data_IF_655514278700
#
_entry.id   IF_655514278700
#
_cell.length_a   1.000
_cell.length_b   1.000
_cell.length_c   1.000
_cell.angle_alpha   90.00
_cell.angle_beta   90.00
_cell.angle_gamma   90.00
#
_symmetry.space_group_name_H-M   'P 1'
#
loop_
_entity.id
_entity.type
_entity.pdbx_description
1 polymer ?
#
# COMPACT_ATOMS: atom_id res chain seq x y z
N UNK A 1 -10.76 10.36 12.54
CA UNK A 1 -8.91 10.18 12.46
C UNK A 1 -8.76 11.56 11.63
N UNK A 2 -8.47 12.64 11.77
CA UNK A 2 -7.47 13.66 11.02
C UNK A 2 -5.60 12.97 10.81
N UNK A 3 -5.53 13.06 9.46
CA UNK A 3 -3.89 13.16 9.37
C UNK A 3 -3.34 13.96 8.27
N UNK A 4 -2.49 14.50 8.97
CA UNK A 4 -1.76 15.79 8.62
C UNK A 4 -1.12 15.22 7.11
N UNK A 5 -1.31 15.97 6.05
CA UNK A 5 -0.74 15.86 4.01
C UNK A 5 -0.11 17.10 4.07
N UNK A 6 1.55 16.65 3.61
CA UNK A 6 1.56 17.92 2.97
C UNK A 6 1.86 17.63 1.79
N UNK A 7 1.67 18.63 0.79
CA UNK A 7 1.48 18.92 -0.83
C UNK A 7 3.19 19.17 -1.23
N UNK A 8 3.62 18.13 -1.78
CA UNK A 8 5.05 18.35 -2.31
C UNK A 8 5.03 18.46 -3.90
N UNK A 9 4.15 18.27 -4.78
CA UNK A 9 3.61 18.42 -5.70
C UNK A 9 2.62 19.65 -6.05
N UNK A 10 2.27 20.84 -6.63
CA UNK A 10 1.48 21.85 -6.52
C UNK A 10 -0.18 20.95 -7.34
N UNK A 11 0.23 20.15 -8.52
CA UNK A 11 -0.96 19.66 -8.77
C UNK A 11 -1.76 18.77 -7.83
N UNK A 12 -0.89 18.52 -7.14
CA UNK A 12 -2.04 17.76 -6.07
C UNK A 12 -3.13 18.29 -5.21
N UNK A 13 -2.92 19.83 -5.10
CA UNK A 13 -3.56 20.21 -4.43
C UNK A 13 -5.63 20.36 -4.79
N UNK A 14 -5.63 20.31 -5.90
CA UNK A 14 -7.06 19.64 -6.02
C UNK A 14 -7.22 17.89 -6.53
N UNK A 15 -6.57 17.49 -6.22
CA UNK A 15 -5.83 15.67 -6.81
C UNK A 15 -6.00 15.12 -5.40
N UNK A 16 -5.77 15.52 -3.91
CA UNK A 16 -5.64 14.45 -2.61
C UNK A 16 -6.44 13.27 -2.86
N UNK A 17 -5.90 12.63 -2.22
CA UNK A 17 -6.96 10.73 -2.10
C UNK A 17 -8.03 11.42 -0.93
N UNK A 18 -9.23 10.82 -2.41
CA UNK A 18 -10.31 10.55 -1.68
C UNK A 18 -11.30 9.53 -1.43
N UNK A 19 -11.96 8.88 -0.53
CA UNK A 19 -12.58 8.29 -0.84
C UNK A 19 -13.55 8.06 -1.74
N UNK A 20 -13.87 6.71 -2.62
CA UNK A 20 -14.64 7.22 -4.05
C UNK A 20 -16.20 6.83 -3.84
N UNK A 21 -16.38 6.08 -2.65
CA UNK A 21 -18.03 6.24 -1.45
C UNK A 21 -17.95 6.29 -0.34
N UNK A 22 -18.75 6.35 0.29
CA UNK A 22 -18.94 6.52 1.54
C UNK A 22 -18.48 5.53 2.73
N UNK A 23 -18.34 4.08 1.78
CA UNK A 23 -17.88 2.57 2.32
C UNK A 23 -16.82 2.39 2.21
N UNK A 24 -16.05 3.07 1.45
CA UNK A 24 -14.57 3.05 0.78
C UNK A 24 -14.01 2.91 1.81
N UNK A 25 -12.88 1.26 2.12
CA UNK A 25 -11.66 1.24 2.83
C UNK A 25 -10.26 2.05 2.55
N UNK A 26 -10.19 2.53 1.31
CA UNK A 26 -9.03 2.71 0.73
C UNK A 26 -9.13 3.99 -0.03
N UNK A 27 -8.18 4.95 -0.15
CA UNK A 27 -8.27 6.25 -0.55
C UNK A 27 -7.22 6.06 -1.91
N UNK A 28 -7.40 6.38 -3.32
CA UNK A 28 -6.97 6.61 -4.30
C UNK A 28 -5.39 6.99 -4.14
N UNK A 29 -4.35 6.68 -4.55
CA UNK A 29 -3.12 7.62 -4.69
C UNK A 29 -2.57 7.69 -5.97
N UNK A 30 -2.71 8.43 -6.64
CA UNK A 30 -2.26 8.91 -8.23
C UNK A 30 -0.59 8.75 -8.20
N UNK A 31 -0.45 8.42 -10.04
CA UNK A 31 0.97 8.61 -10.22
C UNK A 31 1.22 10.07 -10.34
N UNK A 32 1.65 11.07 -9.70
CA UNK A 32 2.55 12.39 -10.17
C UNK A 32 3.38 12.19 -11.01
N UNK A 33 3.37 11.92 -11.94
CA UNK A 33 4.01 11.83 -13.12
C UNK A 33 4.18 12.65 -14.06
N UNK A 34 5.48 13.47 -14.70
CA UNK A 34 5.55 14.43 -15.59
C UNK A 34 5.09 14.40 -17.24
N UNK A 35 5.60 12.90 -17.43
CA UNK A 35 5.12 12.41 -18.60
C UNK A 35 4.83 10.86 -18.42
N UNK A 36 4.12 10.19 -19.49
CA UNK A 36 3.89 8.88 -19.17
C UNK A 36 5.15 8.03 -19.36
N UNK A 37 4.53 7.14 -18.47
CA UNK A 37 6.05 5.76 -18.04
C UNK A 37 5.27 4.56 -18.43
N UNK A 38 6.25 3.91 -19.47
CA UNK A 38 5.61 2.91 -19.80
C UNK A 38 6.40 1.64 -19.24
N UNK A 39 5.83 0.14 -18.34
CA UNK A 39 6.37 -0.36 -17.29
C UNK A 39 6.13 -1.95 -18.50
N UNK A 40 7.30 -2.34 -18.70
CA UNK A 40 7.61 -3.41 -19.73
C UNK A 40 6.97 -4.62 -18.75
N UNK A 41 6.99 -5.52 -19.38
CA UNK A 41 6.32 -6.96 -18.51
C UNK A 41 7.75 -7.68 -17.82
N UNK A 42 7.78 -7.34 -16.59
CA UNK A 42 7.99 -7.72 -14.95
C UNK A 42 9.14 -6.37 -14.47
N UNK A 43 8.90 -5.03 -15.16
CA UNK A 43 9.54 -3.93 -15.20
C UNK A 43 8.91 -3.32 -13.49
N UNK A 44 9.83 -2.98 -12.50
CA UNK A 44 9.21 -1.88 -11.60
C UNK A 44 9.42 -0.89 -11.59
N UNK A 45 9.11 0.64 -10.85
CA UNK A 45 9.45 1.61 -10.90
C UNK A 45 9.12 2.14 -9.97
N UNK A 46 9.76 2.87 -9.04
CA UNK A 46 9.04 3.68 -8.04
C UNK A 46 8.34 5.24 -8.57
N UNK A 47 7.08 5.35 -8.24
CA UNK A 47 6.17 6.37 -8.71
C UNK A 47 6.07 6.96 -7.55
N UNK A 48 6.41 8.56 -8.15
CA UNK A 48 5.95 9.46 -6.47
C UNK A 48 4.34 9.53 -6.82
N UNK A 49 3.64 9.89 -5.51
CA UNK A 49 2.54 10.47 -5.46
C UNK A 49 2.08 12.42 -5.03
N UNK A 50 3.19 12.48 -4.93
CA UNK A 50 3.09 14.56 -4.65
C UNK A 50 2.67 14.77 -3.52
N UNK A 51 2.55 13.68 -2.66
CA UNK A 51 1.98 14.20 -1.29
C UNK A 51 3.18 13.06 0.05
N UNK A 52 3.24 13.85 1.57
CA UNK A 52 3.33 13.32 2.61
C UNK A 52 2.41 12.92 2.59
N UNK A 53 2.46 11.82 4.22
CA UNK A 53 1.65 11.99 5.39
C UNK A 53 2.12 11.91 7.08
N UNK A 54 1.52 12.46 7.72
CA UNK A 54 1.85 12.28 9.07
C UNK A 54 0.73 11.60 10.00
N UNK A 55 0.63 10.57 10.50
CA UNK A 55 -0.07 9.97 11.07
C UNK A 55 -0.02 9.91 12.56
N UNK A 56 1.52 10.47 13.16
CA UNK A 56 2.14 10.77 14.67
C UNK A 56 1.62 9.83 15.48
N UNK A 57 0.36 9.02 15.48
CA UNK A 57 -0.19 7.92 16.51
C UNK A 57 0.46 6.46 16.10
N UNK A 58 1.31 6.24 16.98
CA UNK A 58 1.59 4.46 17.06
C UNK A 58 0.55 3.45 17.07
N UNK A 59 -0.53 3.97 17.28
CA UNK A 59 -1.45 3.01 17.45
C UNK A 59 -2.18 2.48 15.92
N UNK A 60 -1.45 3.72 15.15
CA UNK A 60 -1.87 3.37 13.22
C UNK A 60 -0.91 3.08 12.78
N UNK A 61 -1.11 2.85 11.43
CA UNK A 61 -0.19 2.55 10.16
C UNK A 61 -0.76 3.02 8.86
N UNK A 62 -0.59 2.94 8.38
CA UNK A 62 -1.09 2.77 6.67
C UNK A 62 -0.39 1.97 5.69
N UNK A 63 -1.45 1.78 4.48
CA UNK A 63 -0.94 0.48 4.21
C UNK A 63 -1.25 0.90 2.47
N UNK A 64 -0.10 0.67 1.38
CA UNK A 64 0.00 0.81 0.48
C UNK A 64 -0.57 -0.65 -0.25
N UNK A 65 -1.67 -0.35 -0.86
CA UNK A 65 -2.67 -1.64 -1.66
C UNK A 65 -2.49 -1.55 -3.13
N UNK A 66 -2.24 -2.38 -4.19
CA UNK A 66 -3.13 -2.57 -5.67
C UNK A 66 -4.23 -2.36 -5.40
N UNK A 67 -4.77 -1.52 -6.60
CA UNK A 67 -6.02 -1.33 -6.94
C UNK A 67 -6.83 -2.84 -7.62
N UNK A 68 -7.53 -3.21 -7.45
CA UNK A 68 -8.62 -4.51 -7.97
C UNK A 68 -8.17 -5.12 -8.92
N UNK A 69 -8.81 -3.50 -9.78
CA UNK A 69 -9.18 -3.49 -11.44
C UNK A 69 -7.82 -3.87 -12.24
N UNK A 70 -6.74 -2.69 -11.66
CA UNK A 70 -5.84 -2.80 -12.24
C UNK A 70 -4.77 -3.92 -12.17
N UNK A 71 -4.62 -4.16 -11.13
CA UNK A 71 -3.91 -5.72 -10.96
C UNK A 71 -4.72 -7.02 -11.29
N UNK A 72 -5.53 -7.08 -11.02
CA UNK A 72 -6.14 -8.23 -11.97
C UNK A 72 -6.35 -8.19 -13.79
N UNK A 73 -6.33 -6.93 -13.83
CA UNK A 73 -6.80 -6.85 -15.67
C UNK A 73 -5.23 -6.45 -16.21
N UNK A 74 -4.31 -5.78 -15.44
CA UNK A 74 -3.20 -5.32 -16.17
C UNK A 74 -2.52 -5.56 -15.60
N UNK A 75 -2.27 -6.33 -14.49
CA UNK A 75 -1.12 -7.21 -13.41
C UNK A 75 -0.44 -5.82 -12.86
N UNK A 76 -0.73 -5.12 -12.67
CA UNK A 76 0.07 -3.49 -12.01
C UNK A 76 -0.40 -3.48 -10.50
N UNK A 77 0.61 -4.22 -10.19
CA UNK A 77 0.74 -4.15 -8.34
C UNK A 77 2.10 -3.52 -7.88
N UNK A 78 2.20 -3.96 -6.26
CA UNK A 78 3.27 -3.60 -6.08
C UNK A 78 4.63 -4.54 -5.95
N UNK A 79 5.83 -3.85 -6.23
CA UNK A 79 7.08 -4.64 -5.92
C UNK A 79 7.48 -5.24 -4.99
N UNK A 80 6.75 -4.69 -3.57
CA UNK A 80 7.11 -4.62 -2.26
C UNK A 80 6.04 -5.47 -2.19
N UNK A 81 4.80 -5.81 -2.96
CA UNK A 81 3.94 -6.23 -2.11
C UNK A 81 2.56 -5.44 -1.12
N UNK A 82 2.99 -5.28 -0.43
CA UNK A 82 2.18 -4.19 0.02
C UNK A 82 3.09 -3.03 0.98
N UNK A 83 2.76 -1.52 0.78
CA UNK A 83 3.96 -1.13 0.92
C UNK A 83 3.18 -0.59 2.93
N UNK A 84 3.79 -0.73 3.81
CA UNK A 84 3.92 -0.37 4.95
C UNK A 84 4.43 0.82 5.43
N UNK A 85 3.51 2.03 5.90
CA UNK A 85 4.00 3.21 6.37
C UNK A 85 3.83 3.75 7.83
N UNK A 86 5.10 3.54 8.51
CA UNK A 86 5.05 3.95 10.12
C UNK A 86 4.49 5.38 10.54
N UNK A 87 4.10 5.52 11.49
CA UNK A 87 3.72 6.38 12.30
C UNK A 87 4.14 7.83 12.30
N UNK A 88 5.49 7.60 11.76
CA UNK A 88 6.46 8.76 12.53
C UNK A 88 7.26 8.65 11.04
N UNK A 89 6.92 8.36 10.04
CA UNK A 89 7.43 8.42 8.70
C UNK A 89 6.65 9.58 8.14
N UNK A 90 7.78 10.56 7.29
CA UNK A 90 7.03 11.97 6.46
C UNK A 90 7.35 12.03 5.64
N UNK A 91 8.10 11.14 5.01
CA UNK A 91 8.22 11.57 3.67
C UNK A 91 7.38 11.29 2.70
N UNK A 92 7.98 11.38 1.09
CA UNK A 92 6.73 11.46 0.39
C UNK A 92 6.37 9.81 -0.27
N UNK A 93 4.97 9.57 -0.25
CA UNK A 93 4.58 8.40 0.02
C UNK A 93 5.07 7.94 -1.83
N UNK A 94 5.60 6.98 -2.05
CA UNK A 94 6.17 5.81 -3.29
C UNK A 94 5.05 5.02 -3.41
N UNK A 95 4.81 4.79 -4.69
CA UNK A 95 4.34 3.58 -5.13
C UNK A 95 5.49 2.75 -5.64
N UNK A 96 5.74 1.60 -5.38
CA UNK A 96 6.56 0.81 -6.27
C UNK A 96 5.47 -0.05 -7.42
N UNK A 97 5.27 0.82 -8.63
CA UNK A 97 4.67 -0.29 -9.30
C UNK A 97 5.25 -1.12 -9.99
N UNK A 98 5.00 -2.47 -9.74
CA UNK A 98 5.33 -3.52 -11.17
C UNK A 98 4.43 -4.22 -11.95
N UNK A 99 4.87 -4.27 -12.85
CA UNK A 99 3.70 -4.86 -14.02
C UNK A 99 4.59 -6.61 -14.37
N UNK A 100 3.62 -7.46 -13.25
CA UNK A 100 3.67 -8.56 -13.66
C UNK A 100 2.94 -9.15 -14.56
N UNK A 101 2.43 -8.61 -15.33
CA UNK A 101 1.71 -8.89 -16.91
C UNK A 101 2.94 -9.83 -17.78
N UNK A 102 2.62 -10.21 -18.95
CA UNK A 102 2.92 -10.23 -20.16
C UNK A 102 3.19 -9.24 -21.44
N UNK A 103 2.51 -8.08 -21.01
CA UNK A 103 2.15 -7.38 -22.06
C UNK A 103 2.87 -5.64 -20.85
N UNK A 104 3.05 -4.97 -22.16
CA UNK A 104 3.67 -3.57 -21.53
C UNK A 104 2.56 -3.03 -21.16
N UNK A 105 2.63 -1.76 -20.03
CA UNK A 105 1.17 -1.09 -19.46
C UNK A 105 2.16 0.38 -19.68
N UNK A 106 1.11 1.30 -19.88
CA UNK A 106 1.63 2.73 -19.88
C UNK A 106 0.80 3.51 -18.92
N UNK A 107 1.16 4.01 -17.38
CA UNK A 107 0.82 4.72 -17.04
C UNK A 107 0.81 6.14 -17.25
N UNK A 108 -0.43 6.93 -17.06
CA UNK A 108 -0.40 7.99 -17.53
C UNK A 108 -0.12 9.03 -16.19
N UNK A 109 0.51 10.16 -16.33
CA UNK A 109 0.32 11.53 -15.34
C UNK A 109 -0.96 11.41 -14.79
N UNK A 110 -1.00 11.56 -13.60
CA UNK A 110 -2.37 11.73 -12.11
C UNK A 110 -3.27 10.15 -12.27
N UNK A 111 -2.64 9.31 -13.49
CA UNK A 111 -3.73 8.21 -13.21
C UNK A 111 -3.51 7.54 -11.92
N UNK A 112 -4.69 7.03 -11.50
CA UNK A 112 -5.03 6.28 -9.98
C UNK A 112 -4.10 5.00 -10.00
N UNK A 113 -2.90 5.20 -9.53
CA UNK A 113 -2.24 3.65 -9.06
C UNK A 113 -2.72 2.54 -8.25
N UNK A 114 -2.51 3.31 -6.92
CA UNK A 114 -2.83 2.46 -5.77
C UNK A 114 -3.86 2.71 -4.87
N UNK A 115 -4.04 2.09 -3.74
CA UNK A 115 -4.82 2.72 -2.48
C UNK A 115 -4.07 2.71 -1.15
N UNK A 116 -4.30 3.78 -0.35
CA UNK A 116 -3.94 3.98 0.60
C UNK A 116 -4.83 3.80 2.16
N UNK A 117 -4.63 2.75 2.78
CA UNK A 117 -5.60 2.70 3.78
C UNK A 117 -5.23 2.57 5.01
N UNK A 118 -5.81 3.29 5.94
CA UNK A 118 -5.30 3.91 7.19
C UNK A 118 -5.75 2.18 8.23
N UNK A 119 -4.92 1.56 9.22
CA UNK A 119 -5.51 0.76 9.60
C UNK A 119 -4.58 1.17 11.21
N UNK A 120 -5.72 0.64 12.75
CA UNK A 120 -4.98 0.41 13.42
C UNK A 120 -4.12 -0.83 13.92
N UNK A 121 -3.23 -0.38 14.68
CA UNK A 121 -1.98 -1.55 15.22
C UNK A 121 -1.71 -1.80 16.55
N UNK A 122 -0.76 -2.94 17.01
CA UNK A 122 -0.83 -3.09 18.32
C UNK A 122 1.05 -3.06 18.15
N UNK A 123 1.47 -2.54 18.38
CA UNK A 123 3.16 -2.58 18.91
C UNK A 123 3.45 -3.90 20.49
N UNK A 124 4.10 -4.65 19.87
CA UNK A 124 4.59 -6.08 20.59
C UNK A 124 5.27 -6.12 21.42
N UNK A 125 5.57 -5.75 22.72
CA UNK A 125 6.86 -6.34 23.09
C UNK A 125 7.19 -8.14 23.56
N UNK A 126 8.32 -8.45 23.59
CA UNK A 126 8.32 -9.75 23.80
C UNK A 126 8.66 -10.46 25.16
N UNK A 127 8.14 -11.50 25.89
CA UNK A 127 8.15 -11.84 27.27
C UNK A 127 8.75 -13.36 26.58
N UNK A 128 10.29 -13.42 26.97
CA UNK A 128 10.96 -14.70 26.37
C UNK A 128 10.75 -15.61 27.42
N UNK A 129 10.12 -17.00 26.97
CA UNK A 129 10.01 -18.05 27.69
C UNK A 129 10.63 -18.95 27.45
N UNK A 130 10.98 -20.26 27.88
CA UNK A 130 10.95 -21.34 27.15
C UNK A 130 10.35 -22.19 26.68
N UNK A 131 9.31 -21.96 27.26
CA UNK A 131 8.28 -23.32 26.88
C UNK A 131 6.82 -22.43 26.35
N UNK A 132 5.82 -23.13 25.53
CA UNK A 132 4.80 -22.63 25.56
C UNK A 132 3.80 -23.87 26.14
N UNK A 133 2.51 -23.13 27.35
CA UNK A 133 1.63 -24.05 27.57
C UNK A 133 0.96 -24.78 26.37
N UNK A 134 0.44 -26.21 26.53
CA UNK A 134 0.01 -26.63 25.41
C UNK A 134 -1.34 -26.47 24.97
N UNK A 135 -1.31 -26.33 23.43
CA UNK A 135 -2.69 -26.08 22.65
C UNK A 135 -3.14 -27.27 22.04
N UNK A 136 -4.59 -27.33 21.51
CA UNK A 136 -5.20 -28.70 20.43
C UNK A 136 -4.38 -28.13 19.22
N UNK A 137 -3.99 -27.09 18.62
CA UNK A 137 -3.32 -26.89 17.69
C UNK A 137 -1.58 -27.32 17.70
N UNK A 138 -1.08 -26.92 18.82
CA UNK A 138 0.77 -27.38 18.84
C UNK A 138 1.05 -26.40 17.70
N UNK A 139 1.97 -26.99 17.10
CA UNK A 139 3.03 -26.86 16.06
C UNK A 139 2.33 -26.56 14.86
N UNK A 140 1.15 -27.13 14.95
CA UNK A 140 1.05 -27.47 13.42
C UNK A 140 0.31 -26.05 12.31
N UNK A 141 0.92 -26.28 11.32
CA UNK A 141 0.52 -25.23 10.12
C UNK A 141 0.70 -25.93 8.93
N UNK A 142 0.67 -25.24 7.68
CA UNK A 142 1.10 -25.51 6.53
C UNK A 142 0.36 -26.56 5.82
N UNK A 143 -1.04 -26.76 6.60
CA UNK A 143 -2.25 -27.58 5.55
C UNK A 143 -2.33 -28.74 6.73
N UNK A 144 -1.58 -28.36 7.81
CA UNK A 144 -1.89 -29.38 9.08
C UNK A 144 -3.52 -29.43 9.28
N UNK A 145 -4.16 -28.99 8.50
CA UNK A 145 -6.21 -29.12 8.95
C UNK A 145 -6.33 -29.43 7.55
N UNK A 146 -5.82 -30.05 6.98
CA UNK A 146 -6.17 -30.70 5.29
C UNK A 146 -6.86 -29.53 4.25
N UNK A 147 -7.40 -30.24 3.28
CA UNK A 147 -7.92 -29.70 2.41
C UNK A 147 -9.73 -29.87 2.47
N UNK A 148 -10.37 -30.44 3.17
CA UNK A 148 -11.79 -31.42 3.42
C UNK A 148 -12.00 -30.31 4.05
#
# INVERSE_FOLDING_TARGET
>A
MQVDVKILDPRMADQLPTYATPGSAGLDLRACLDAPLTLEPNAWRLVPTGIAIWLKDPGYAALILPRSGLGHKHGIVLGNLVGLIDSDYQGQLMVSAWNRSDTAFTLQPMERLAQLVVVPVVQASFNVVAEFPPTGRGEGGYGSTGKS
#
